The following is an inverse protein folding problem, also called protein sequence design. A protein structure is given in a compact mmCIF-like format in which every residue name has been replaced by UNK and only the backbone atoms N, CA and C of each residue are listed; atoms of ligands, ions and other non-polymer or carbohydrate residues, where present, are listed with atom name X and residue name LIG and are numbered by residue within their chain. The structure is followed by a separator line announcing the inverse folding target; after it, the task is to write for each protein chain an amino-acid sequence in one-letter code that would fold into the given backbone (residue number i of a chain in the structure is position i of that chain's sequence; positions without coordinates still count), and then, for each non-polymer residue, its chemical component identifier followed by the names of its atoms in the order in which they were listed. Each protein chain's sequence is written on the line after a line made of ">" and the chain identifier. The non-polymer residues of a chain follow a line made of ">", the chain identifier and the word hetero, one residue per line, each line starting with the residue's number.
data_IF_479054688795
#
_entry.id   IF_479054688795
#
_cell.length_a   1.000
_cell.length_b   1.000
_cell.length_c   1.000
_cell.angle_alpha   90.00
_cell.angle_beta   90.00
_cell.angle_gamma   90.00
#
_symmetry.space_group_name_H-M   'P 1'
#
loop_
_entity.id
_entity.type
_entity.pdbx_description
1 polymer ?
#
# COMPACT_ATOMS: atom_id res chain seq x y z
N UNK A 1 30.92 49.60 -1.96
CA UNK A 1 29.83 49.03 -1.95
C UNK A 1 29.31 48.21 -2.74
N UNK A 2 29.38 47.97 -4.13
CA UNK A 2 28.24 47.23 -4.95
C UNK A 2 28.99 45.50 -5.46
N UNK A 3 30.74 45.85 -5.23
CA UNK A 3 31.13 44.58 -5.48
C UNK A 3 30.97 42.97 -4.03
N UNK A 4 30.62 43.76 -3.35
CA UNK A 4 30.06 42.55 -2.02
C UNK A 4 28.95 41.65 -2.62
N UNK A 5 27.85 42.31 -3.48
CA UNK A 5 26.73 41.86 -3.86
C UNK A 5 27.12 41.22 -5.04
N UNK A 6 27.98 41.08 -6.16
CA UNK A 6 28.11 40.22 -7.11
C UNK A 6 28.64 38.41 -6.23
N UNK A 7 29.85 38.99 -5.53
CA UNK A 7 30.59 37.63 -4.62
C UNK A 7 29.24 36.73 -3.67
N UNK A 8 28.11 37.58 -3.05
CA UNK A 8 27.10 36.82 -2.29
C UNK A 8 26.44 35.98 -3.31
N UNK A 9 25.99 36.69 -4.83
CA UNK A 9 25.14 35.58 -5.72
C UNK A 9 25.84 34.81 -6.53
N UNK A 10 27.13 34.87 -6.41
CA UNK A 10 27.44 33.50 -7.40
C UNK A 10 28.23 32.31 -6.19
N UNK A 11 28.29 32.84 -4.22
CA UNK A 11 28.20 31.08 -3.61
C UNK A 11 26.96 30.94 -3.49
N UNK A 12 25.50 31.42 -3.81
CA UNK A 12 24.61 30.73 -3.48
C UNK A 12 24.30 29.54 -4.84
N UNK A 13 25.06 30.15 -6.18
CA UNK A 13 24.48 29.06 -7.09
C UNK A 13 25.56 27.41 -6.65
N UNK A 14 26.47 28.01 -5.31
CA UNK A 14 27.07 26.61 -5.14
C UNK A 14 26.74 25.58 -4.54
N UNK A 15 25.48 25.88 -3.97
CA UNK A 15 24.74 24.62 -3.14
C UNK A 15 24.45 23.28 -3.80
N UNK A 16 25.25 22.54 -3.57
CA UNK A 16 24.27 20.81 -3.98
C UNK A 16 22.91 21.00 -3.53
N UNK A 17 22.63 21.19 -4.45
CA UNK A 17 20.51 21.25 -5.15
C UNK A 17 20.28 19.30 -4.93
N UNK A 18 19.47 19.21 -3.72
CA UNK A 18 19.14 17.74 -3.90
C UNK A 18 19.70 17.10 -2.84
N UNK A 19 19.19 17.49 -1.32
CA UNK A 19 18.73 16.46 -0.08
C UNK A 19 17.36 16.02 -0.93
N UNK A 20 17.79 14.84 -1.38
CA UNK A 20 16.58 13.91 -2.02
C UNK A 20 15.46 13.90 -0.89
N UNK A 21 14.66 13.72 -0.20
CA UNK A 21 13.69 13.29 0.78
C UNK A 21 13.56 12.15 0.25
N UNK A 22 13.50 11.09 1.36
CA UNK A 22 13.22 9.84 1.05
C UNK A 22 12.04 9.31 0.98
N UNK A 23 11.06 9.65 -0.28
CA UNK A 23 10.00 8.92 -0.56
C UNK A 23 10.25 7.46 -0.99
N UNK A 24 9.83 6.53 -0.68
CA UNK A 24 9.69 5.17 -0.89
C UNK A 24 9.21 5.67 -2.34
N UNK A 25 9.52 6.33 -3.04
CA UNK A 25 9.70 5.90 -4.45
C UNK A 25 10.78 4.46 -4.94
N UNK A 26 10.42 3.41 -5.59
CA UNK A 26 11.69 2.36 -5.73
C UNK A 26 12.32 2.37 -6.66
N UNK A 27 13.75 2.94 -5.99
CA UNK A 27 14.62 3.63 -6.18
C UNK A 27 14.53 3.99 -8.33
N UNK A 28 14.25 4.82 -8.92
CA UNK A 28 14.37 5.23 -10.15
C UNK A 28 15.83 5.71 -10.26
N UNK A 29 16.58 5.12 -10.56
CA UNK A 29 17.89 5.76 -11.14
C UNK A 29 18.42 5.98 -12.36
N UNK A 30 18.68 7.40 -13.20
CA UNK A 30 19.45 7.61 -14.12
C UNK A 30 20.65 7.32 -14.47
N UNK A 31 21.13 6.00 -15.00
CA UNK A 31 21.68 5.72 -15.92
C UNK A 31 22.42 6.36 -16.92
N UNK A 32 21.96 7.62 -17.70
CA UNK A 32 22.22 7.94 -18.53
C UNK A 32 21.16 8.88 -19.11
N UNK A 33 21.20 9.92 -20.02
CA UNK A 33 19.96 10.55 -20.83
C UNK A 33 19.65 9.38 -21.71
N UNK A 34 18.42 9.43 -20.94
CA UNK A 34 17.16 8.61 -21.44
C UNK A 34 16.93 6.89 -20.86
N UNK A 35 18.05 6.78 -20.26
CA UNK A 35 18.28 5.54 -19.41
C UNK A 35 18.24 5.29 -18.16
N UNK A 36 16.43 4.85 -18.19
CA UNK A 36 16.79 4.92 -16.46
C UNK A 36 15.89 3.19 -16.18
N UNK A 37 16.54 3.01 -14.75
CA UNK A 37 16.56 1.87 -14.15
C UNK A 37 15.81 1.69 -13.16
N UNK A 38 14.45 1.08 -12.55
CA UNK A 38 13.84 0.85 -11.52
C UNK A 38 13.99 -0.53 -10.96
N UNK A 39 13.41 -0.08 -9.73
CA UNK A 39 13.34 -1.39 -8.69
C UNK A 39 12.74 -2.46 -9.72
N UNK A 40 13.44 -4.03 -9.75
CA UNK A 40 12.57 -4.82 -9.99
C UNK A 40 12.56 -4.93 -11.54
N UNK A 41 13.63 -3.93 -12.43
CA UNK A 41 13.54 -3.94 -13.78
C UNK A 41 14.42 -5.44 -13.91
N UNK A 42 14.14 -5.61 -15.38
CA UNK A 42 14.95 -7.38 -15.62
C UNK A 42 15.86 -7.24 -16.33
N UNK A 43 17.09 -7.46 -16.66
CA UNK A 43 18.24 -7.30 -17.51
C UNK A 43 17.77 -8.90 -18.73
N UNK A 44 18.28 -8.36 -19.57
CA UNK A 44 18.47 -9.36 -20.96
C UNK A 44 18.55 -10.89 -20.61
N UNK A 45 19.65 -10.86 -19.30
CA UNK A 45 20.24 -12.27 -18.58
C UNK A 45 18.98 -12.80 -17.70
N UNK A 46 17.87 -12.83 -17.67
CA UNK A 46 16.81 -12.91 -16.46
C UNK A 46 17.21 -12.29 -14.80
N UNK A 47 18.06 -11.65 -14.97
CA UNK A 47 18.53 -10.73 -13.12
C UNK A 47 17.52 -9.51 -13.02
N UNK A 48 17.33 -9.51 -11.87
CA UNK A 48 16.73 -8.26 -11.35
C UNK A 48 17.17 -7.01 -10.51
N UNK A 49 16.65 -6.00 -10.61
CA UNK A 49 17.63 -5.08 -10.12
C UNK A 49 17.48 -4.69 -8.70
N UNK A 50 17.91 -4.60 -7.40
CA UNK A 50 17.19 -4.17 -6.02
C UNK A 50 17.51 -3.23 -5.36
N UNK A 51 17.85 -2.06 -6.59
CA UNK A 51 17.90 -0.89 -6.53
C UNK A 51 19.41 -0.25 -6.20
N UNK A 52 20.60 -1.32 -6.55
CA UNK A 52 21.73 -1.37 -6.34
C UNK A 52 22.87 -2.31 -6.97
N UNK A 53 22.30 -3.63 -6.93
CA UNK A 53 22.60 -4.21 -7.76
C UNK A 53 21.92 -5.61 -8.92
N UNK A 54 22.27 -6.29 -9.76
CA UNK A 54 21.65 -7.01 -10.56
C UNK A 54 21.81 -8.62 -9.59
N UNK A 55 20.63 -8.62 -9.36
CA UNK A 55 20.24 -10.05 -8.34
C UNK A 55 19.71 -11.45 -9.45
N UNK A 56 19.89 -12.24 -9.31
CA UNK A 56 19.69 -13.79 -10.01
C UNK A 56 18.02 -13.82 -10.00
N UNK A 57 17.59 -14.28 -10.27
CA UNK A 57 16.16 -14.35 -10.34
C UNK A 57 15.32 -15.58 -9.06
N UNK A 58 16.84 -16.55 -8.82
CA UNK A 58 16.47 -17.76 -7.35
C UNK A 58 16.47 -16.43 -7.04
N UNK A 59 17.82 -16.02 -6.45
CA UNK A 59 17.54 -14.95 -4.96
C UNK A 59 16.75 -13.81 -5.09
N UNK A 60 15.70 -13.48 -6.12
CA UNK A 60 14.99 -12.28 -6.32
C UNK A 60 13.59 -13.39 -5.63
N UNK A 61 13.58 -14.32 -6.03
CA UNK A 61 12.04 -14.86 -5.77
C UNK A 61 11.86 -15.13 -4.66
N UNK A 62 13.08 -15.88 -3.55
CA UNK A 62 13.35 -16.23 -2.82
C UNK A 62 13.22 -14.78 -1.33
N UNK A 63 13.61 -13.69 -1.94
CA UNK A 63 13.55 -12.22 -1.16
C UNK A 63 11.96 -11.23 -1.64
N UNK A 64 11.58 -11.37 -2.74
CA UNK A 64 10.65 -10.58 -2.78
C UNK A 64 9.35 -11.48 -3.52
N UNK A 65 8.33 -10.64 -3.51
CA UNK A 65 7.11 -11.17 -4.02
C UNK A 65 6.72 -10.11 -4.60
N UNK A 66 6.05 -10.12 -5.62
CA UNK A 66 5.11 -9.40 -6.88
C UNK A 66 3.62 -9.50 -5.94
N UNK A 67 3.47 -8.49 -5.72
CA UNK A 67 1.72 -8.39 -4.63
C UNK A 67 1.42 -6.39 -5.11
N UNK A 68 -0.29 -6.68 -5.29
CA UNK A 68 -0.98 -5.46 -5.47
C UNK A 68 -0.25 -4.15 -6.77
N UNK A 69 0.54 -5.05 -7.83
CA UNK A 69 1.45 -3.93 -8.35
C UNK A 69 2.67 -3.18 -8.17
N UNK A 70 3.31 -4.12 -7.09
CA UNK A 70 4.58 -3.36 -6.46
C UNK A 70 5.28 -4.87 -5.84
N UNK A 71 7.06 -4.43 -6.54
CA UNK A 71 7.53 -5.74 -4.97
C UNK A 71 7.28 -5.19 -3.91
N UNK A 72 7.15 -6.33 -2.92
CA UNK A 72 7.62 -6.37 -1.85
C UNK A 72 8.67 -7.40 -1.11
N UNK A 73 9.31 -7.03 0.04
CA UNK A 73 10.47 -8.03 0.36
C UNK A 73 9.82 -8.47 1.17
N UNK A 74 9.68 -10.25 1.15
CA UNK A 74 8.97 -11.16 2.17
C UNK A 74 8.71 -10.31 3.75
N UNK A 75 9.03 -9.97 4.14
CA UNK A 75 9.65 -9.90 6.06
C UNK A 75 8.45 -8.80 5.74
N UNK A 76 8.59 -7.62 5.00
CA UNK A 76 7.69 -6.65 5.17
C UNK A 76 6.51 -6.72 4.68
N UNK A 77 5.80 -7.68 3.75
CA UNK A 77 4.94 -8.17 3.39
C UNK A 77 3.84 -9.26 4.58
N UNK A 78 5.29 -10.13 4.98
CA UNK A 78 4.69 -11.02 6.44
C UNK A 78 3.74 -9.78 7.63
N UNK A 79 5.15 -9.19 7.69
CA UNK A 79 4.51 -7.66 8.46
C UNK A 79 3.23 -7.21 8.21
N UNK A 80 3.05 -6.54 7.02
CA UNK A 80 1.71 -5.60 6.27
C UNK A 80 1.12 -7.00 6.95
N UNK A 81 0.77 -7.93 6.46
CA UNK A 81 -0.28 -9.43 6.23
C UNK A 81 -0.72 -9.62 7.87
N UNK A 82 0.25 -9.32 8.46
CA UNK A 82 -0.46 -9.79 10.11
C UNK A 82 -0.82 -8.42 10.87
N UNK A 83 -0.57 -7.23 10.35
CA UNK A 83 -1.10 -5.72 10.78
C UNK A 83 -2.58 -5.96 10.47
N UNK A 84 -3.00 -6.37 8.77
CA UNK A 84 -4.14 -6.25 8.45
C UNK A 84 -5.04 -7.43 8.90
N UNK A 85 -4.19 -8.78 9.44
CA UNK A 85 -4.88 -9.80 10.14
C UNK A 85 -5.40 -9.26 11.51
N UNK A 86 -4.54 -8.62 11.85
CA UNK A 86 -4.99 -7.82 13.89
C UNK A 86 -5.89 -6.69 13.41
N UNK A 87 -6.02 -6.15 12.48
CA UNK A 87 -7.23 -4.53 12.65
C UNK A 87 -8.20 -5.67 12.12
N UNK A 88 -8.17 -6.84 11.53
CA UNK A 88 -9.62 -7.44 11.13
C UNK A 88 -10.14 -7.75 12.44
N UNK A 89 -9.26 -8.45 12.87
CA UNK A 89 -9.52 -8.96 14.59
C UNK A 89 -10.17 -8.42 15.31
N UNK A 90 -9.44 -6.83 15.66
CA UNK A 90 -10.26 -5.72 16.43
C UNK A 90 -11.41 -5.23 15.81
N UNK A 91 -11.30 -5.13 14.41
CA UNK A 91 -13.05 -4.31 14.17
C UNK A 91 -14.26 -5.95 14.77
N UNK A 92 -13.77 -6.84 14.06
CA UNK A 92 -14.68 -7.90 14.48
C UNK A 92 -14.92 -7.57 16.24
N UNK A 93 -13.88 -8.05 16.72
CA UNK A 93 -14.16 -7.71 18.32
C UNK A 93 -14.93 -6.41 18.66
N UNK A 94 -14.75 -5.76 18.19
CA UNK A 94 -15.91 -4.42 18.32
C UNK A 94 -17.27 -4.49 17.57
N UNK A 95 -17.09 -5.00 17.01
CA UNK A 95 -18.61 -5.22 16.39
C UNK A 95 -18.96 -6.19 17.20
N UNK A 96 -18.62 -7.52 17.55
CA UNK A 96 -18.93 -8.25 18.66
C UNK A 96 -19.43 -7.33 19.91
N UNK A 97 -18.65 -6.53 19.90
CA UNK A 97 -18.93 -5.67 21.64
C UNK A 97 -19.87 -4.60 21.42
N UNK A 98 -20.21 -4.23 20.29
CA UNK A 98 -21.39 -3.06 20.27
C UNK A 98 -22.82 -3.69 19.44
N UNK A 99 -22.22 -5.14 18.66
CA UNK A 99 -23.55 -5.71 18.36
C UNK A 99 -24.00 -6.54 19.99
N UNK A 100 -23.56 -6.83 20.84
CA UNK A 100 -24.53 -6.87 22.31
C UNK A 100 -25.07 -5.98 22.34
N UNK A 101 -25.27 -4.48 22.19
CA UNK A 101 -25.80 -3.27 22.93
C UNK A 101 -27.09 -3.40 21.93
N UNK A 102 -26.87 -3.89 20.28
CA UNK A 102 -27.66 -3.63 19.49
C UNK A 102 -28.81 -4.53 19.48
N UNK A 103 -29.56 -4.78 20.39
CA UNK A 103 -31.05 -5.69 20.18
C UNK A 103 -31.51 -5.15 19.13
N UNK A 104 -31.20 -5.85 17.43
CA UNK A 104 -31.92 -5.93 16.48
C UNK A 104 -33.05 -6.33 17.03
N UNK A 105 -34.29 -6.42 16.69
CA UNK A 105 -35.73 -6.65 16.97
C UNK A 105 -36.19 -6.83 15.02
N UNK A 106 -35.67 -7.78 15.02
CA UNK A 106 -36.73 -8.09 13.38
C UNK A 106 -37.87 -8.27 14.00
N UNK A 107 -38.67 -7.40 12.72
CA UNK A 107 -39.91 -6.86 12.84
C UNK A 107 -40.30 -7.98 12.52
N UNK A 108 -40.81 -8.98 12.62
CA UNK A 108 -41.71 -10.32 12.69
C UNK A 108 -42.26 -9.81 11.13
N UNK A 109 -42.10 -10.31 9.97
CA UNK A 109 -42.72 -10.70 8.71
C UNK A 109 -44.39 -10.35 8.69
N UNK A 110 -44.57 -9.15 8.45
CA UNK A 110 -46.13 -9.01 7.94
C UNK A 110 -47.07 -10.43 7.42
N UNK A 111 -46.84 -11.40 8.23
CA UNK A 111 -47.59 -12.77 6.92
C UNK A 111 -48.46 -12.75 7.98
N UNK A 112 -49.76 -12.98 6.97
CA UNK A 112 -50.66 -13.32 6.50
C UNK A 112 -51.54 -13.60 8.10
N UNK A 113 -52.77 -12.38 8.46
CA UNK A 113 -53.64 -11.88 9.05
C UNK A 113 -54.99 -12.25 8.10
N UNK A 114 -54.60 -12.47 6.85
CA UNK A 114 -55.78 -12.25 6.27
C UNK A 114 -56.91 -14.31 5.67
N UNK A 115 -56.48 -15.18 6.76
CA UNK A 115 -57.09 -16.60 6.77
C UNK A 115 -58.20 -16.31 7.67
N UNK A 116 -58.28 -15.31 8.47
CA UNK A 116 -59.77 -15.69 9.69
C UNK A 116 -60.90 -15.02 8.71
N UNK A 117 -61.62 -14.59 7.34
CA UNK A 117 -62.52 -13.86 7.50
C UNK A 117 -63.14 -14.90 6.49
N UNK A 118 -62.63 -16.33 6.07
CA UNK A 118 -63.50 -16.82 5.04
C UNK A 118 -64.02 -18.31 5.57
N UNK A 119 -63.83 -18.40 6.70
CA UNK A 119 -64.43 -19.52 7.32
C UNK A 119 -66.23 -19.15 8.36
N UNK A 120 -66.48 -17.75 8.19
CA UNK A 120 -67.66 -17.59 8.83
C UNK A 120 -69.20 -17.50 7.74
N UNK A 121 -69.34 -18.05 6.56
CA UNK A 121 -70.16 -17.75 5.41
C UNK A 121 -70.57 -19.18 5.24
N UNK A 122 -70.74 -20.05 5.72
CA UNK A 122 -71.90 -20.99 5.76
C UNK A 122 -72.30 -21.52 6.83
#
# INVERSE_FOLDING_TARGET
>A
MKRLLLVAALLASLAPQAFQTAHADSARIQLAPGITLHFGDRDRHGRYWDGGRWRDDHWWRNNYRYDQGRWWRHEQWRRHQQMLRHHRWERERRWRQHGHHHHWHPNPPILRQHERDRRERW
#
